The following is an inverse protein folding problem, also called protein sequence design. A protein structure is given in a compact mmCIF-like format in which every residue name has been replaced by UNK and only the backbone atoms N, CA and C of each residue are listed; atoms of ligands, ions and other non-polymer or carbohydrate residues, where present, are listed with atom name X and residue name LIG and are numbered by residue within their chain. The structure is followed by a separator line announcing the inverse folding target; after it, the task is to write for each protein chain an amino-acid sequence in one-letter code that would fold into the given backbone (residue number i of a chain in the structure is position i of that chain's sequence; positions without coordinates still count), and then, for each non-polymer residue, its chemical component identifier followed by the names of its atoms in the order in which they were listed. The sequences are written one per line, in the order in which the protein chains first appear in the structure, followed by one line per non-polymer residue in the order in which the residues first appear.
data_IF_073673047779
#
_entry.id   IF_073673047779
#
_cell.length_a   1.000
_cell.length_b   1.000
_cell.length_c   1.000
_cell.angle_alpha   90.00
_cell.angle_beta   90.00
_cell.angle_gamma   90.00
#
_symmetry.space_group_name_H-M   'P 1'
#
loop_
_entity.id
_entity.type
_entity.pdbx_description
1 polymer ?
#
# COMPACT_ATOMS: atom_id res chain seq x y z
N UNK A 1 37.12 -22.44 -21.17
CA UNK A 1 36.30 -22.05 -19.92
C UNK A 1 34.95 -21.49 -20.86
N UNK A 2 33.88 -22.31 -20.85
CA UNK A 2 32.64 -22.33 -21.27
C UNK A 2 32.16 -21.09 -20.62
N UNK A 3 31.29 -20.31 -21.21
CA UNK A 3 30.72 -19.40 -21.05
C UNK A 3 29.09 -19.73 -20.77
N UNK A 4 28.93 -20.48 -20.07
CA UNK A 4 27.30 -21.16 -19.64
C UNK A 4 26.15 -20.41 -20.15
N UNK A 5 25.81 -20.81 -21.22
CA UNK A 5 24.30 -20.48 -21.67
C UNK A 5 23.39 -20.98 -20.45
N UNK A 6 22.95 -19.99 -20.48
CA UNK A 6 21.78 -19.66 -19.26
C UNK A 6 20.47 -20.50 -20.42
N UNK A 7 19.95 -21.75 -20.44
CA UNK A 7 19.05 -22.35 -21.44
C UNK A 7 17.73 -21.84 -20.60
N UNK A 8 16.43 -20.71 -22.24
CA UNK A 8 15.83 -19.97 -21.46
C UNK A 8 15.00 -20.75 -21.90
N UNK A 9 13.90 -21.52 -20.82
CA UNK A 9 12.69 -22.84 -20.74
C UNK A 9 11.28 -21.68 -20.79
N UNK A 10 10.64 -21.63 -21.80
CA UNK A 10 9.29 -21.25 -22.08
C UNK A 10 8.22 -22.20 -22.09
N UNK A 11 7.49 -21.19 -21.60
CA UNK A 11 5.85 -22.40 -21.80
C UNK A 11 5.11 -21.66 -22.81
N UNK A 12 4.65 -22.72 -23.72
CA UNK A 12 3.56 -22.61 -24.65
C UNK A 12 2.37 -22.08 -24.01
N UNK A 13 2.06 -22.64 -22.98
CA UNK A 13 0.75 -22.44 -22.49
C UNK A 13 0.42 -20.86 -21.96
N UNK A 14 -0.64 -20.08 -22.46
CA UNK A 14 -0.76 -18.80 -22.59
C UNK A 14 -1.08 -18.70 -20.81
N UNK A 15 -1.42 -19.62 -20.24
CA UNK A 15 -1.95 -19.51 -19.06
C UNK A 15 -1.09 -20.05 -17.61
N UNK A 16 -0.07 -20.31 -18.04
CA UNK A 16 0.59 -20.99 -17.37
C UNK A 16 2.24 -20.02 -17.01
N UNK A 17 1.29 -19.31 -15.76
CA UNK A 17 2.10 -17.76 -15.61
C UNK A 17 2.27 -18.24 -13.84
N UNK A 18 3.43 -17.73 -13.40
CA UNK A 18 3.85 -17.59 -11.90
C UNK A 18 3.04 -16.72 -11.39
N UNK A 19 2.28 -16.82 -10.56
CA UNK A 19 1.73 -15.90 -9.52
C UNK A 19 2.47 -15.27 -8.26
N UNK A 20 2.46 -13.93 -8.55
CA UNK A 20 3.53 -13.70 -7.15
C UNK A 20 2.95 -13.41 -5.75
N UNK A 21 3.13 -14.03 -5.29
CA UNK A 21 2.47 -13.83 -3.35
C UNK A 21 2.79 -12.05 -2.69
N UNK A 22 1.72 -11.77 -2.83
CA UNK A 22 1.21 -10.22 -2.32
C UNK A 22 0.83 -10.14 -0.67
N UNK A 23 1.55 -11.43 0.00
CA UNK A 23 0.41 -11.09 1.31
C UNK A 23 1.36 -10.52 2.23
N UNK A 24 2.56 -9.85 2.25
CA UNK A 24 3.15 -9.14 3.09
C UNK A 24 4.21 -7.72 1.92
N UNK A 25 3.28 -7.53 1.40
CA UNK A 25 3.84 -6.29 0.20
C UNK A 25 3.43 -5.06 0.94
N UNK A 26 4.00 -3.91 1.53
CA UNK A 26 3.59 -2.78 2.57
C UNK A 26 2.82 -1.78 1.67
N UNK A 27 1.69 -1.05 2.52
CA UNK A 27 1.05 -0.31 2.07
C UNK A 27 1.70 0.81 2.95
N UNK A 28 1.23 1.93 1.68
CA UNK A 28 2.17 3.22 2.84
C UNK A 28 0.69 4.17 2.56
N UNK A 29 1.16 4.71 3.66
CA UNK A 29 -0.26 5.59 4.75
C UNK A 29 0.60 7.05 4.90
N UNK A 30 -0.10 8.01 4.53
CA UNK A 30 0.65 9.66 4.89
C UNK A 30 -0.38 9.85 5.98
N UNK A 31 0.33 10.10 6.97
CA UNK A 31 -0.41 11.26 7.99
C UNK A 31 0.34 12.36 8.39
N UNK A 32 -0.72 13.95 7.77
CA UNK A 32 -0.11 14.92 7.88
C UNK A 32 -0.54 15.60 9.59
N UNK A 33 0.44 16.53 9.97
CA UNK A 33 0.14 17.78 11.12
C UNK A 33 -0.59 18.49 10.68
N UNK A 34 -1.69 19.00 10.89
CA UNK A 34 -2.43 20.13 11.04
C UNK A 34 -2.69 20.78 12.15
N UNK A 35 -2.02 22.48 12.54
CA UNK A 35 -2.14 22.72 13.68
C UNK A 35 -1.84 21.40 14.61
N UNK A 36 -2.75 20.63 15.87
CA UNK A 36 -2.55 20.08 16.74
C UNK A 36 -3.20 18.33 16.49
N UNK A 37 -3.97 18.88 15.16
CA UNK A 37 -4.41 17.39 14.84
C UNK A 37 -3.83 16.43 14.13
N UNK A 38 -3.93 15.24 13.54
CA UNK A 38 -3.40 14.33 12.76
C UNK A 38 -4.25 13.76 11.73
N UNK A 39 -4.10 14.42 10.66
CA UNK A 39 -5.52 13.81 9.17
C UNK A 39 -4.42 12.58 8.25
N UNK A 40 -5.11 11.34 8.04
CA UNK A 40 -4.60 10.58 7.24
C UNK A 40 -5.02 10.98 5.68
N UNK A 41 -4.26 11.28 4.64
CA UNK A 41 -4.82 10.87 2.99
C UNK A 41 -5.25 12.35 2.83
N UNK A 42 -4.05 12.98 3.51
CA UNK A 42 -4.71 14.63 3.15
C UNK A 42 -4.58 15.03 2.01
N UNK A 43 -5.59 15.96 1.58
CA UNK A 43 -6.08 16.61 0.19
C UNK A 43 -4.83 17.84 0.11
N UNK A 44 -4.71 18.56 -1.16
CA UNK A 44 -3.63 18.62 -1.42
C UNK A 44 -3.86 20.33 -0.84
N UNK A 45 -5.36 20.79 -0.62
CA UNK A 45 -5.52 22.02 0.66
C UNK A 45 -5.34 21.83 1.63
N UNK A 46 -5.33 20.70 2.14
CA UNK A 46 -4.75 20.54 3.75
C UNK A 46 -3.03 20.29 3.93
N UNK A 47 -2.64 19.23 2.62
CA UNK A 47 -1.13 19.08 2.86
C UNK A 47 -0.29 20.54 2.75
N UNK A 48 -1.07 22.03 1.94
CA UNK A 48 -0.72 23.48 2.07
C UNK A 48 -0.47 23.84 3.59
N UNK A 49 -1.64 23.35 4.34
CA UNK A 49 -1.95 23.87 5.83
C UNK A 49 -1.13 22.59 6.74
N UNK A 50 -0.23 22.04 6.35
CA UNK A 50 0.71 20.99 7.32
C UNK A 50 1.94 21.40 7.59
N UNK A 51 2.24 21.19 8.73
CA UNK A 51 3.28 21.59 8.88
C UNK A 51 4.59 20.48 8.62
N UNK A 52 3.82 19.57 8.65
CA UNK A 52 5.06 18.52 8.58
C UNK A 52 3.98 17.45 8.50
N UNK A 53 4.34 15.62 7.55
CA UNK A 53 3.79 14.66 7.27
C UNK A 53 4.47 13.73 7.71
N UNK A 54 3.92 12.54 7.63
CA UNK A 54 5.09 11.19 8.23
C UNK A 54 4.13 10.32 7.28
N UNK A 55 5.34 9.42 6.36
CA UNK A 55 5.09 8.00 5.78
C UNK A 55 5.35 7.13 6.03
N UNK A 56 3.69 6.06 6.53
CA UNK A 56 4.16 5.39 7.01
C UNK A 56 4.06 3.62 6.49
N UNK A 57 5.03 3.19 6.12
CA UNK A 57 4.66 1.40 5.69
C UNK A 57 4.80 0.68 6.24
N UNK A 58 3.25 0.29 5.96
CA UNK A 58 2.82 -1.03 6.80
C UNK A 58 2.49 -2.35 6.49
N UNK A 59 2.79 -3.28 6.47
CA UNK A 59 2.49 -4.76 5.80
C UNK A 59 1.81 -5.75 7.72
N UNK A 60 1.12 -6.68 6.36
CA UNK A 60 0.25 -7.68 7.11
C UNK A 60 1.10 -8.81 7.71
N UNK A 61 0.72 -9.79 8.60
CA UNK A 61 1.58 -10.83 8.74
C UNK A 61 0.57 -12.56 9.58
N UNK A 62 0.35 -12.98 9.33
CA UNK A 62 -0.52 -14.00 10.20
C UNK A 62 -1.82 -12.67 11.21
N UNK A 63 -2.51 -12.20 10.30
CA UNK A 63 -3.49 -11.14 10.46
C UNK A 63 -2.91 -9.94 11.48
N UNK A 64 -1.20 -10.10 11.90
CA UNK A 64 -1.38 -8.54 12.40
C UNK A 64 -0.05 -7.51 11.33
N UNK A 65 -0.25 -6.26 11.78
CA UNK A 65 0.30 -4.89 11.43
C UNK A 65 1.39 -5.02 11.59
N UNK A 66 2.75 -5.12 10.84
CA UNK A 66 4.23 -4.19 11.24
C UNK A 66 4.58 -3.04 10.39
N UNK A 67 4.98 -2.72 10.96
CA UNK A 67 5.67 -0.73 10.80
C UNK A 67 7.29 -1.70 10.04
N UNK A 68 7.04 -1.45 8.75
CA UNK A 68 8.32 -1.59 7.70
C UNK A 68 8.85 -0.02 7.54
N UNK A 69 8.14 0.78 7.34
CA UNK A 69 9.61 2.30 7.34
C UNK A 69 8.53 3.14 7.94
N UNK A 70 9.12 4.10 8.26
CA UNK A 70 8.33 5.33 8.83
C UNK A 70 9.20 6.68 8.27
N UNK A 71 8.93 7.47 7.70
CA UNK A 71 9.70 9.03 7.19
C UNK A 71 8.72 10.29 6.69
N UNK A 72 9.79 11.02 7.95
CA UNK A 72 8.78 12.21 8.12
C UNK A 72 9.50 13.48 6.58
N UNK A 73 8.61 13.89 6.30
CA UNK A 73 8.57 15.22 5.27
C UNK A 73 7.81 16.33 5.69
N UNK A 74 8.29 17.27 5.21
CA UNK A 74 8.05 18.70 5.27
C UNK A 74 8.95 19.72 6.47
N UNK A 75 8.39 20.79 6.34
CA UNK A 75 9.91 21.81 7.17
C UNK A 75 9.57 21.84 8.25
N UNK A 76 8.41 21.40 9.18
CA UNK A 76 8.22 21.27 10.58
C UNK A 76 8.57 20.23 11.03
N UNK A 77 8.08 20.08 12.28
CA UNK A 77 8.84 19.13 13.32
C UNK A 77 7.50 18.52 13.87
N UNK A 78 7.71 16.77 14.57
CA UNK A 78 6.62 16.78 15.49
C UNK A 78 7.15 16.40 16.74
N UNK A 79 6.25 16.71 18.01
CA UNK A 79 6.61 16.60 19.16
C UNK A 79 6.40 14.97 19.71
N UNK A 80 7.01 14.53 20.15
CA UNK A 80 7.20 12.56 19.97
C UNK A 80 5.92 12.10 20.66
N UNK A 81 5.16 12.78 21.49
CA UNK A 81 3.63 11.86 21.63
C UNK A 81 2.79 12.38 20.12
N UNK A 82 2.74 13.71 19.55
CA UNK A 82 1.90 13.67 18.58
C UNK A 82 2.93 12.75 17.08
N UNK A 83 3.62 12.14 17.37
CA UNK A 83 4.53 11.28 16.13
C UNK A 83 4.04 9.97 16.81
N UNK A 84 4.01 9.54 18.11
CA UNK A 84 3.47 8.21 18.38
C UNK A 84 1.77 7.97 17.82
N UNK A 85 1.32 9.58 18.07
CA UNK A 85 -0.34 9.08 17.92
C UNK A 85 -0.62 8.93 16.12
N UNK A 86 0.21 9.79 15.20
CA UNK A 86 0.56 9.61 13.85
C UNK A 86 0.71 8.25 13.76
N UNK A 87 1.84 7.70 14.34
CA UNK A 87 1.99 6.35 14.06
C UNK A 87 0.93 4.99 14.20
N UNK A 88 0.05 5.60 15.44
CA UNK A 88 -0.85 4.87 15.46
C UNK A 88 -2.27 4.78 14.37
N UNK A 89 -2.36 6.31 14.41
CA UNK A 89 -3.16 6.48 13.30
C UNK A 89 -2.85 5.55 11.81
N UNK A 90 -1.94 6.18 11.25
CA UNK A 90 -1.37 5.37 10.10
C UNK A 90 -1.56 3.77 10.05
N UNK A 91 -0.69 3.42 11.00
CA UNK A 91 -1.28 1.57 11.12
C UNK A 91 -2.77 0.93 11.43
N UNK A 92 -3.75 1.50 12.09
CA UNK A 92 -4.63 1.11 12.11
C UNK A 92 -5.58 1.90 10.78
N UNK A 93 -5.36 2.93 10.35
CA UNK A 93 -5.66 3.14 8.69
C UNK A 93 -5.31 2.37 7.52
N UNK A 94 -3.82 1.85 7.58
CA UNK A 94 -3.08 0.68 6.78
C UNK A 94 -3.80 -0.44 6.80
N UNK A 95 -3.79 -1.10 8.04
CA UNK A 95 -5.06 -1.83 8.42
C UNK A 95 -6.03 -2.24 7.84
N UNK A 96 -7.31 -1.12 8.25
CA UNK A 96 -8.10 -1.06 7.40
C UNK A 96 -7.94 -0.97 5.48
N UNK A 97 -7.42 -0.50 5.31
CA UNK A 97 -7.08 -0.36 3.64
C UNK A 97 -6.28 -1.70 2.82
N UNK A 98 -5.73 -2.43 3.52
CA UNK A 98 -5.07 -3.78 3.33
C UNK A 98 -6.29 -4.86 3.45
N UNK A 99 -7.26 -4.61 3.98
CA UNK A 99 -8.30 -5.60 4.89
C UNK A 99 -9.50 -5.10 3.45
N UNK A 100 -9.76 -4.51 3.23
CA UNK A 100 -10.47 -3.99 2.03
C UNK A 100 -9.72 -3.99 0.39
N UNK A 101 -8.26 -3.63 0.48
CA UNK A 101 -7.86 -3.76 -1.02
C UNK A 101 -7.75 -5.40 -1.08
N UNK A 102 -7.39 -6.52 -0.53
CA UNK A 102 -7.27 -7.77 -0.20
C UNK A 102 -8.57 -8.16 -0.89
N UNK A 103 -9.35 -7.56 -0.15
CA UNK A 103 -10.92 -8.40 -0.33
C UNK A 103 -10.96 -7.91 -1.81
N UNK A 104 -10.95 -6.65 -2.33
CA UNK A 104 -11.43 -6.19 -3.53
C UNK A 104 -10.76 -6.56 -5.02
N UNK A 105 -9.46 -7.43 -4.77
CA UNK A 105 -8.38 -8.40 -5.19
C UNK A 105 -9.30 -9.51 -5.80
N UNK A 106 -9.55 -10.26 -4.69
CA UNK A 106 -9.93 -11.58 -4.67
C UNK A 106 -11.44 -11.79 -5.09
N UNK A 107 -12.30 -10.17 -5.17
CA UNK A 107 -13.37 -10.49 -5.56
C UNK A 107 -12.79 -10.04 -7.16
N UNK A 108 -12.20 -9.39 -7.78
CA UNK A 108 -12.26 -9.21 -9.14
C UNK A 108 -11.64 -10.43 -9.42
N UNK A 109 -10.63 -11.31 -8.85
CA UNK A 109 -9.92 -12.92 -9.44
C UNK A 109 -10.97 -13.48 -9.92
N UNK A 110 -12.03 -13.73 -8.81
CA UNK A 110 -13.52 -14.63 -9.02
C UNK A 110 -14.15 -14.26 -9.82
N UNK A 111 -14.31 -12.33 -10.71
CA UNK A 111 -15.04 -12.29 -11.21
C UNK A 111 -14.45 -12.59 -12.85
N UNK A 112 -13.38 -12.67 -13.07
CA UNK A 112 -12.25 -12.67 -14.69
C UNK A 112 -12.45 -14.08 -14.56
N UNK A 113 -12.39 -14.72 -14.13
CA UNK A 113 -12.21 -16.64 -14.61
C UNK A 113 -14.10 -17.21 -14.85
N UNK A 114 -14.56 -16.04 -14.43
CA UNK A 114 -16.56 -16.81 -14.87
C UNK A 114 -17.33 -15.82 -16.10
N UNK A 115 -16.73 -14.58 -16.71
CA UNK A 115 -17.38 -14.01 -17.56
C UNK A 115 -16.85 -13.23 -18.83
N UNK A 116 -15.38 -13.58 -18.87
CA UNK A 116 -15.01 -12.40 -19.64
C UNK A 116 -15.24 -11.09 -19.79
N UNK A 117 -15.00 -10.77 -19.11
CA UNK A 117 -15.54 -9.29 -18.14
C UNK A 117 -14.56 -7.73 -19.20
N UNK A 118 -15.78 -7.01 -19.97
CA UNK A 118 -15.33 -5.82 -20.67
C UNK A 118 -13.99 -4.80 -19.31
N UNK A 119 -12.86 -5.17 -19.87
CA UNK A 119 -12.03 -4.02 -18.85
C UNK A 119 -12.33 -2.66 -19.13
N UNK A 120 -12.73 -2.11 -18.01
CA UNK A 120 -13.31 -0.56 -18.07
C UNK A 120 -11.94 -0.10 -17.54
N UNK A 121 -10.91 0.64 -17.91
CA UNK A 121 -10.26 1.57 -16.95
C UNK A 121 -10.97 3.02 -17.23
N UNK A 122 -9.96 3.34 -16.45
CA UNK A 122 -10.57 5.15 -15.43
C UNK A 122 -11.55 4.62 -13.99
N UNK A 123 -10.69 4.38 -13.25
CA UNK A 123 -11.52 4.18 -11.99
C UNK A 123 -13.08 5.04 -11.54
N UNK A 124 -13.89 4.52 -11.95
CA UNK A 124 -15.26 4.70 -11.09
C UNK A 124 -15.64 6.48 -11.75
N UNK A 125 -16.34 6.37 -12.98
CA UNK A 125 -17.16 7.72 -13.37
C UNK A 125 -18.74 7.57 -12.74
#
# INVERSE_FOLDING_TARGET
MDAGAAELVLSDDPFDCTKINIDHIPILVTVSKIGEACVVDPSAEEEECSSASLVIGASQKNGKTFMTNTQTIGRGSFHPNTMFDSIKLGLSASKSLDDCLVRALKLEENRVEKDGKKTVGFLHS
#
